data_IF_069314784445
#
_entry.id   IF_069314784445
#
_cell.length_a   1.000
_cell.length_b   1.000
_cell.length_c   1.000
_cell.angle_alpha   90.00
_cell.angle_beta   90.00
_cell.angle_gamma   90.00
#
_symmetry.space_group_name_H-M   'P 1'
#
loop_
_entity.id
_entity.type
_entity.pdbx_description
1 polymer ?
#
# COMPACT_ATOMS: atom_id res chain seq x y z
N UNK A 1 -4.81 -30.79 -14.70
CA UNK A 1 -5.02 -30.63 -13.23
C UNK A 1 -3.80 -29.40 -13.63
N UNK A 2 -2.81 -29.21 -14.15
CA UNK A 2 -1.60 -28.47 -14.45
C UNK A 2 -2.51 -27.23 -14.90
N UNK A 3 -3.49 -27.42 -16.16
CA UNK A 3 -3.70 -25.97 -16.48
C UNK A 3 -4.57 -25.54 -15.57
N UNK A 4 -5.35 -26.13 -14.40
CA UNK A 4 -5.85 -25.48 -13.61
C UNK A 4 -4.90 -24.68 -12.77
N UNK A 5 -3.28 -25.07 -12.52
CA UNK A 5 -2.64 -24.48 -11.42
C UNK A 5 -2.13 -23.10 -12.63
N UNK A 6 -2.03 -23.63 -13.98
CA UNK A 6 -1.27 -22.64 -14.64
C UNK A 6 -2.30 -20.92 -14.57
N UNK A 7 -4.00 -21.42 -15.02
CA UNK A 7 -4.80 -20.33 -14.36
C UNK A 7 -4.91 -19.42 -13.00
N UNK A 8 -4.95 -20.04 -12.30
CA UNK A 8 -4.63 -19.69 -11.01
C UNK A 8 -3.03 -19.07 -10.72
N UNK A 9 -2.05 -19.51 -11.22
CA UNK A 9 -0.95 -18.51 -11.40
C UNK A 9 -0.97 -17.31 -12.42
N UNK A 10 -1.55 -17.00 -13.29
CA UNK A 10 -1.71 -16.02 -14.31
C UNK A 10 -2.98 -15.18 -13.54
N UNK A 11 -4.06 -15.77 -13.08
CA UNK A 11 -4.61 -14.99 -12.12
C UNK A 11 -4.04 -14.16 -11.16
N UNK A 12 -3.25 -15.07 -10.07
CA UNK A 12 -2.87 -14.57 -9.06
C UNK A 12 -1.72 -13.07 -9.70
N UNK A 13 -0.54 -13.50 -10.37
CA UNK A 13 0.39 -12.66 -10.12
C UNK A 13 -0.19 -11.12 -11.42
N UNK A 14 -1.45 -11.74 -12.41
CA UNK A 14 -1.72 -10.39 -12.68
C UNK A 14 -2.83 -9.59 -11.84
N UNK A 15 -3.25 -9.89 -11.21
CA UNK A 15 -3.73 -9.28 -10.01
C UNK A 15 -3.13 -8.54 -8.68
N UNK A 16 -1.66 -9.11 -8.42
CA UNK A 16 -0.83 -8.52 -7.81
C UNK A 16 -0.29 -7.62 -8.49
N UNK A 17 -0.01 -7.53 -9.84
CA UNK A 17 0.79 -6.57 -10.46
C UNK A 17 -0.49 -5.37 -10.08
N UNK A 18 -1.84 -5.49 -10.23
CA UNK A 18 -2.78 -4.44 -9.58
C UNK A 18 -2.68 -3.66 -9.14
N UNK A 19 -2.35 -5.12 -7.77
CA UNK A 19 -2.72 -4.46 -6.25
C UNK A 19 -1.53 -3.47 -5.91
N UNK A 20 0.10 -4.16 -6.63
CA UNK A 20 1.27 -3.13 -6.70
C UNK A 20 0.82 -1.75 -6.69
N UNK A 21 0.25 -1.66 -7.75
CA UNK A 21 0.38 -0.33 -8.28
C UNK A 21 -0.49 0.37 -7.89
N UNK A 22 -1.57 0.29 -7.57
CA UNK A 22 -2.85 0.50 -6.66
C UNK A 22 -2.35 0.83 -5.06
N UNK A 23 -1.10 0.25 -4.59
CA UNK A 23 -1.19 0.49 -3.08
C UNK A 23 0.25 1.43 -3.41
N UNK A 24 1.22 1.59 -4.39
CA UNK A 24 1.93 2.49 -4.91
C UNK A 24 1.57 4.19 -4.84
N UNK A 25 -0.03 4.30 -5.59
CA UNK A 25 -0.73 5.13 -5.73
C UNK A 25 -0.98 5.64 -4.33
N UNK A 26 -1.84 5.02 -3.17
CA UNK A 26 -2.15 4.48 -2.55
C UNK A 26 -1.07 5.67 -1.23
N UNK A 27 -0.26 4.61 -0.91
CA UNK A 27 1.07 5.09 -0.84
C UNK A 27 1.73 6.65 -0.94
N UNK A 28 1.45 6.94 -2.05
CA UNK A 28 1.57 8.58 -2.13
C UNK A 28 0.77 9.60 -1.81
N UNK A 29 -0.87 9.02 -1.93
CA UNK A 29 -1.67 10.07 -1.83
C UNK A 29 -1.53 9.99 0.02
N UNK A 30 -1.20 9.13 0.41
CA UNK A 30 -0.67 9.13 1.76
C UNK A 30 0.34 9.97 2.26
N UNK A 31 0.55 10.02 1.35
CA UNK A 31 2.77 10.70 1.62
C UNK A 31 1.96 12.66 1.25
N UNK A 32 1.39 12.54 0.51
CA UNK A 32 0.81 14.15 0.24
C UNK A 32 0.17 14.60 1.36
N UNK A 33 -0.94 13.55 1.95
CA UNK A 33 -2.03 14.08 3.14
C UNK A 33 -0.93 14.46 4.18
N UNK A 34 0.35 13.22 4.55
CA UNK A 34 1.17 13.15 5.39
C UNK A 34 2.17 15.12 5.76
N UNK A 35 2.27 15.40 4.33
CA UNK A 35 3.04 17.05 4.04
C UNK A 35 2.35 17.79 4.21
N UNK A 36 0.73 17.75 3.91
CA UNK A 36 -0.22 18.82 4.20
C UNK A 36 -0.59 18.98 5.47
N UNK A 37 -0.46 17.42 6.27
CA UNK A 37 -0.74 17.46 8.04
C UNK A 37 0.56 18.66 8.39
N UNK A 38 1.67 18.13 8.19
CA UNK A 38 2.40 18.90 9.02
C UNK A 38 2.84 20.29 8.71
N UNK A 39 2.51 20.52 7.09
CA UNK A 39 2.29 22.38 7.51
C UNK A 39 1.01 22.95 7.79
N UNK A 40 -0.01 22.08 8.20
CA UNK A 40 -1.18 22.48 9.40
C UNK A 40 -0.59 22.79 10.31
N UNK A 41 0.04 21.62 11.34
CA UNK A 41 0.69 21.69 12.12
C UNK A 41 1.55 23.04 12.54
N UNK A 42 2.34 23.19 11.71
CA UNK A 42 3.32 24.42 11.58
C UNK A 42 2.62 25.70 11.86
N UNK A 43 1.24 25.48 10.72
CA UNK A 43 0.47 26.68 10.75
C UNK A 43 -0.62 26.66 12.15
N UNK A 44 -0.93 25.95 12.86
CA UNK A 44 -1.41 25.85 14.24
C UNK A 44 -0.37 26.42 15.50
N UNK A 45 0.76 26.03 15.54
CA UNK A 45 1.86 26.32 16.44
C UNK A 45 1.93 27.47 16.59
N UNK A 46 2.15 28.60 15.04
CA UNK A 46 2.30 29.86 14.46
C UNK A 46 1.16 31.05 15.18
N UNK A 47 0.36 29.82 15.21
CA UNK A 47 -1.38 30.75 15.54
C UNK A 47 -1.07 30.96 17.22
N UNK A 48 -0.49 30.04 18.17
CA UNK A 48 -0.41 29.96 19.77
C UNK A 48 0.65 30.75 19.47
N UNK A 49 1.97 30.88 18.77
CA UNK A 49 3.09 31.78 19.54
C UNK A 49 2.39 32.80 18.98
N UNK A 50 1.42 33.83 18.46
CA UNK A 50 1.06 34.79 17.97
C UNK A 50 1.39 35.58 19.02
N UNK A 51 1.91 36.96 19.11
CA UNK A 51 1.51 37.84 20.15
C UNK A 51 0.66 38.81 19.49
N UNK A 52 -0.70 39.03 19.49
CA UNK A 52 -1.82 39.75 19.12
C UNK A 52 -2.54 40.87 19.89
N UNK A 53 -1.58 41.10 21.26
CA UNK A 53 -1.81 42.52 22.34
C UNK A 53 -1.17 43.65 21.21
N UNK A 54 -1.69 44.46 21.45
CA UNK A 54 -1.43 46.14 20.84
C UNK A 54 -1.27 45.97 19.21
N UNK A 55 -2.27 45.29 18.68
CA UNK A 55 -2.35 44.86 16.95
C UNK A 55 -3.61 45.42 16.78
N UNK A 56 -3.98 45.64 15.38
CA UNK A 56 -5.44 45.72 15.25
C UNK A 56 -5.92 44.36 15.03
N UNK A 57 -5.52 43.37 15.18
CA UNK A 57 -6.18 41.75 15.67
C UNK A 57 -6.70 41.53 17.01
N UNK A 58 -6.15 42.85 18.00
CA UNK A 58 -6.47 42.64 19.65
C UNK A 58 -7.66 42.51 19.67
N UNK A 59 -8.49 43.60 18.92
CA UNK A 59 -10.03 43.69 18.65
C UNK A 59 -11.12 42.50 18.13
N UNK A 60 -10.10 41.12 17.61
CA UNK A 60 -10.77 40.31 16.85
C UNK A 60 -11.32 39.13 18.29
N UNK A 61 -12.16 38.96 19.20
CA UNK A 61 -12.15 38.41 20.26
C UNK A 61 -12.41 36.81 19.40
N UNK A 62 -11.63 36.19 19.83
CA UNK A 62 -11.60 34.37 19.53
C UNK A 62 -10.96 33.75 18.33
N UNK A 63 -10.22 35.29 17.69
CA UNK A 63 -9.85 34.89 16.58
C UNK A 63 -8.88 33.79 16.64
N UNK A 64 -7.60 33.93 17.45
CA UNK A 64 -6.98 32.39 17.08
C UNK A 64 -7.55 31.32 17.50
N UNK A 65 -8.11 31.20 17.97
CA UNK A 65 -9.48 29.99 18.40
C UNK A 65 -9.81 29.32 17.26
N UNK A 66 -10.89 30.40 16.45
CA UNK A 66 -11.32 29.94 15.28
C UNK A 66 -10.42 29.46 14.40
N UNK A 67 -9.40 30.57 14.29
CA UNK A 67 -8.27 29.87 13.22
C UNK A 67 -7.79 28.68 13.70
N UNK A 68 -7.45 28.00 14.47
CA UNK A 68 -6.87 26.83 15.52
C UNK A 68 -8.24 25.87 14.97
N UNK A 69 -9.10 25.72 15.78
CA UNK A 69 -10.58 25.07 15.17
C UNK A 69 -10.64 24.76 13.75
N UNK A 70 -10.48 25.46 12.71
CA UNK A 70 -10.37 25.43 10.99
C UNK A 70 -9.35 24.53 10.60
N UNK A 71 -8.28 25.00 11.31
CA UNK A 71 -6.93 24.16 11.05
C UNK A 71 -6.81 22.43 11.46
N UNK A 72 -7.90 22.55 12.84
CA UNK A 72 -8.05 21.13 13.19
C UNK A 72 -9.08 20.16 12.37
N UNK A 73 -9.69 20.98 11.83
CA UNK A 73 -10.95 20.45 10.62
C UNK A 73 -10.30 19.98 9.65
N UNK A 74 -8.86 20.58 9.09
CA UNK A 74 -8.42 20.40 8.12
C UNK A 74 -7.48 18.92 8.25
N UNK A 75 -6.90 19.17 9.31
CA UNK A 75 -6.16 18.09 9.93
C UNK A 75 -7.01 16.64 9.19
N UNK A 76 -8.04 17.02 10.52
CA UNK A 76 -8.88 15.70 10.70
C UNK A 76 -9.57 15.63 9.11
N UNK A 77 -9.56 16.03 8.32
CA UNK A 77 -10.18 15.85 6.86
C UNK A 77 -8.57 15.10 6.20
N UNK A 78 -7.26 15.75 6.56
CA UNK A 78 -6.19 14.59 5.78
C UNK A 78 -6.31 13.32 6.26
N UNK A 79 -6.59 13.22 7.62
CA UNK A 79 -6.49 11.90 8.18
C UNK A 79 -7.27 10.88 7.82
N UNK A 80 -8.97 11.25 7.45
CA UNK A 80 -9.67 10.90 7.13
C UNK A 80 -9.16 10.33 5.50
N UNK A 81 -8.63 10.81 4.74
CA UNK A 81 -8.31 10.67 3.37
C UNK A 81 -7.11 9.14 3.85
N UNK A 82 -6.07 9.25 4.23
CA UNK A 82 -5.43 8.39 4.48
C UNK A 82 -6.22 7.15 5.34
N UNK A 83 -7.23 7.38 5.62
CA UNK A 83 -7.85 6.15 6.46
C UNK A 83 -8.48 5.76 5.11
N UNK A 84 -9.56 6.36 4.17
CA UNK A 84 -9.75 5.79 2.99
C UNK A 84 -8.83 5.23 2.34
N UNK A 85 -8.14 5.48 2.10
CA UNK A 85 -6.14 4.82 1.05
C UNK A 85 -6.19 3.56 2.05
N UNK A 86 -5.98 3.17 3.29
CA UNK A 86 -5.76 2.02 3.93
C UNK A 86 -7.24 1.15 3.31
N UNK A 87 -7.92 1.78 3.94
CA UNK A 87 -9.21 0.94 3.70
C UNK A 87 -9.41 -0.01 2.04
N UNK A 88 -8.48 1.03 0.95
CA UNK A 88 -8.45 0.18 -0.39
C UNK A 88 -7.75 -0.68 -0.52
N UNK A 89 -6.44 -0.27 0.32
CA UNK A 89 -5.40 -1.50 0.11
C UNK A 89 -5.89 -2.57 1.12
N UNK A 90 -6.60 -2.64 2.02
CA UNK A 90 -6.84 -3.85 2.38
C UNK A 90 -7.38 -4.81 2.07
N UNK A 91 -9.07 -4.00 1.07
CA UNK A 91 -9.52 -4.66 0.50
C UNK A 91 -8.96 -5.41 -0.95
N UNK A 92 -7.64 -4.69 -2.01
CA UNK A 92 -7.38 -5.88 -2.15
C UNK A 92 -6.23 -6.67 -1.62
N UNK A 93 -5.96 -6.32 -0.65
CA UNK A 93 -4.78 -7.56 0.05
C UNK A 93 -5.85 -8.70 0.69
N UNK A 94 -6.88 -8.67 0.95
CA UNK A 94 -7.85 -9.76 1.30
C UNK A 94 -8.20 -10.17 -0.14
N UNK A 95 -8.19 -10.02 -1.38
CA UNK A 95 -8.54 -10.30 -2.78
C UNK A 95 -7.37 -10.79 -2.78
N UNK A 96 -6.18 -10.66 -2.68
CA UNK A 96 -4.75 -11.19 -3.38
C UNK A 96 -4.76 -12.73 -1.96
N UNK A 97 -4.90 -12.09 -1.09
CA UNK A 97 -4.62 -13.56 0.20
C UNK A 97 -5.61 -14.99 -0.19
N UNK A 98 -6.81 -14.19 -0.71
CA UNK A 98 -7.93 -15.32 -1.12
C UNK A 98 -7.11 -15.63 -2.47
N UNK A 99 -6.88 -14.97 -3.59
CA UNK A 99 -6.25 -15.83 -4.54
C UNK A 99 -4.94 -16.56 -4.22
N UNK A 100 -4.27 -16.43 -3.04
CA UNK A 100 -2.98 -16.87 -2.99
C UNK A 100 -3.61 -18.30 -2.23
N UNK A 101 -4.49 -18.36 -1.96
CA UNK A 101 -5.22 -19.42 -1.22
C UNK A 101 -5.71 -20.50 -2.25
N UNK A 102 -6.36 -19.87 -2.96
CA UNK A 102 -7.25 -20.41 -4.37
C UNK A 102 -5.93 -21.02 -4.74
N UNK A 103 -4.67 -20.59 -5.29
CA UNK A 103 -3.47 -20.90 -6.29
C UNK A 103 -2.90 -21.86 -5.12
N UNK A 104 -2.94 -22.17 -3.92
CA UNK A 104 -1.90 -23.17 -3.13
C UNK A 104 -2.80 -24.00 -2.73
N UNK A 105 -4.28 -24.03 -2.99
CA UNK A 105 -5.05 -25.64 -2.85
C UNK A 105 -5.24 -26.15 -4.20
N UNK A 106 -4.94 -25.50 -5.82
CA UNK A 106 -4.63 -25.89 -6.55
C UNK A 106 -2.95 -26.55 -6.61
N UNK A 107 -1.99 -26.38 -6.16
CA UNK A 107 -0.96 -27.21 -5.96
C UNK A 107 -1.15 -28.05 -5.42
N UNK A 108 -2.29 -27.78 -4.23
CA UNK A 108 -1.93 -29.08 -3.11
C UNK A 108 -1.21 -30.79 -3.59
N UNK A 109 -2.23 -31.06 -4.52
CA UNK A 109 -2.20 -32.93 -5.05
C UNK A 109 -1.37 -32.72 -6.21
N UNK A 110 0.21 -31.65 -6.36
CA UNK A 110 0.59 -31.45 -7.66
C UNK A 110 1.98 -32.71 -6.79
N UNK A 111 2.57 -33.22 -8.03
CA UNK A 111 3.92 -34.14 -7.46
C UNK A 111 5.09 -32.97 -8.33
N UNK A 112 5.49 -32.26 -7.26
CA UNK A 112 6.82 -31.33 -7.45
C UNK A 112 7.78 -32.03 -7.77
N UNK A 113 8.11 -33.10 -7.94
CA UNK A 113 8.54 -34.27 -8.51
C UNK A 113 8.98 -34.25 -9.71
N UNK A 114 7.57 -34.51 -10.32
CA UNK A 114 7.12 -34.51 -11.71
C UNK A 114 8.47 -33.34 -12.41
N UNK A 115 8.54 -34.35 -13.96
CA UNK A 115 9.51 -33.22 -14.81
C UNK A 115 8.61 -31.76 -16.23
N UNK A 116 7.19 -31.94 -15.43
CA UNK A 116 6.39 -31.09 -16.32
C UNK A 116 6.31 -29.83 -16.18
N UNK A 117 6.08 -29.00 -17.51
CA UNK A 117 6.80 -27.54 -17.72
C UNK A 117 6.58 -26.85 -16.43
N UNK A 118 5.40 -27.27 -15.84
CA UNK A 118 4.94 -26.07 -14.92
C UNK A 118 5.53 -26.21 -13.81
N UNK A 119 6.12 -27.65 -13.40
CA UNK A 119 7.16 -27.94 -12.48
C UNK A 119 8.36 -27.46 -11.92
N UNK A 120 9.00 -27.60 -13.54
CA UNK A 120 10.21 -27.47 -13.48
C UNK A 120 10.69 -26.43 -14.11
N UNK A 121 9.69 -25.60 -14.83
CA UNK A 121 9.32 -24.68 -15.11
C UNK A 121 9.93 -24.39 -16.89
N UNK A 122 10.13 -23.29 -17.78
CA UNK A 122 10.52 -23.28 -18.79
C UNK A 122 11.23 -22.26 -19.34
N UNK A 123 11.94 -22.00 -20.08
CA UNK A 123 13.23 -21.01 -20.33
C UNK A 123 12.43 -19.20 -20.31
N UNK A 124 10.88 -19.31 -19.87
CA UNK A 124 9.43 -18.15 -20.11
C UNK A 124 9.27 -17.76 -18.62
N UNK A 125 8.91 -18.96 -18.21
CA UNK A 125 8.47 -19.11 -17.01
C UNK A 125 9.03 -20.22 -16.04
N UNK A 126 9.19 -19.52 -14.85
CA UNK A 126 10.11 -20.09 -13.87
C UNK A 126 8.78 -21.00 -13.09
N UNK A 127 9.94 -22.24 -12.44
CA UNK A 127 9.50 -23.32 -11.62
C UNK A 127 8.68 -22.55 -10.81
N UNK A 128 7.67 -24.15 -10.71
CA UNK A 128 6.45 -23.81 -10.11
C UNK A 128 6.44 -23.13 -8.14
N UNK A 129 7.88 -23.83 -7.80
CA UNK A 129 8.57 -23.81 -6.43
C UNK A 129 8.61 -22.23 -6.14
N UNK A 130 9.13 -21.53 -7.52
CA UNK A 130 9.99 -20.16 -7.14
C UNK A 130 8.73 -19.49 -7.42
N UNK A 131 7.83 -19.31 -8.23
CA UNK A 131 6.49 -18.34 -8.06
C UNK A 131 5.90 -18.61 -6.71
N UNK A 132 5.69 -20.42 -6.58
CA UNK A 132 5.12 -20.08 -4.86
C UNK A 132 6.26 -18.93 -3.62
N UNK A 133 7.37 -19.21 -3.79
CA UNK A 133 7.98 -18.19 -2.65
C UNK A 133 8.29 -16.79 -3.54
N UNK A 134 7.77 -16.14 -4.64
CA UNK A 134 7.42 -15.05 -5.24
C UNK A 134 6.07 -14.73 -4.79
N UNK A 135 4.84 -15.92 -4.54
CA UNK A 135 3.41 -15.39 -3.55
C UNK A 135 3.83 -14.92 -2.47
N UNK A 136 4.44 -15.77 -1.49
CA UNK A 136 4.63 -15.58 -0.08
C UNK A 136 5.31 -14.08 -0.41
N UNK A 137 6.75 -13.90 -0.95
CA UNK A 137 6.77 -12.45 -0.67
C UNK A 137 5.67 -11.56 -1.24
N UNK A 138 5.07 -11.69 -1.91
CA UNK A 138 3.78 -10.65 -2.37
C UNK A 138 2.86 -10.67 -1.01
N UNK A 139 2.61 -11.48 -0.26
CA UNK A 139 1.80 -11.50 0.65
C UNK A 139 2.35 -10.94 1.65
N UNK A 140 3.73 -10.78 2.23
CA UNK A 140 4.89 -10.20 3.18
C UNK A 140 4.75 -8.62 2.57
N UNK A 141 4.75 -8.34 1.67
CA UNK A 141 4.49 -6.85 0.72
C UNK A 141 3.56 -6.17 1.76
N UNK A 142 2.30 -7.12 0.65
CA UNK A 142 0.87 -6.00 0.96
C UNK A 142 1.01 -6.55 2.59
N UNK A 143 1.02 -7.40 3.46
CA UNK A 143 0.78 -7.01 4.87
C UNK A 143 1.72 -5.80 5.61
N UNK A 144 3.15 -5.76 5.14
CA UNK A 144 4.03 -4.25 5.13
C UNK A 144 3.14 -3.27 4.80
N UNK A 145 2.60 -3.13 4.12
CA UNK A 145 2.01 -2.00 3.71
C UNK A 145 0.98 -1.57 4.20
N UNK A 146 -0.30 -2.37 4.50
CA UNK A 146 -1.37 -2.01 5.53
C UNK A 146 -0.62 -1.81 6.71
N UNK A 147 0.30 -2.43 7.63
CA UNK A 147 0.64 -2.35 8.92
C UNK A 147 1.62 -0.84 8.52
N UNK A 148 2.38 -0.32 7.75
CA UNK A 148 3.35 0.81 7.50
C UNK A 148 1.88 1.76 7.70
N UNK A 149 1.04 2.13 6.92
CA UNK A 149 -0.26 2.80 7.00
C UNK A 149 -0.71 3.00 8.38
N UNK A 150 -1.38 1.92 8.69
CA UNK A 150 -1.88 2.03 9.96
C UNK A 150 -0.91 2.29 11.19
N UNK A 151 0.10 1.86 11.11
CA UNK A 151 1.70 2.48 12.37
C UNK A 151 1.43 4.05 12.13
N UNK A 152 1.31 4.79 11.42
CA UNK A 152 1.34 6.26 11.05
C UNK A 152 0.23 6.84 11.14
N UNK A 153 -1.14 6.52 10.87
CA UNK A 153 -1.94 6.58 11.65
C UNK A 153 -2.06 6.93 12.68
N UNK A 154 -2.15 5.71 13.50
CA UNK A 154 -1.44 5.82 15.03
C UNK A 154 -0.74 7.09 15.69
N UNK A 155 0.69 6.79 14.96
CA UNK A 155 1.36 8.17 15.42
C UNK A 155 1.00 9.63 15.01
N UNK A 156 -0.55 9.59 14.30
CA UNK A 156 -0.89 10.65 14.10
C UNK A 156 -1.81 11.26 15.13
N UNK A 157 -2.50 9.89 15.64
CA UNK A 157 -3.60 9.86 16.59
C UNK A 157 -2.99 10.49 18.34
N UNK A 158 -2.04 9.45 18.44
CA UNK A 158 -1.12 9.45 19.96
C UNK A 158 -0.52 10.67 20.08
N UNK A 159 0.68 11.25 18.83
CA UNK A 159 1.21 12.66 18.59
C UNK A 159 0.65 13.73 18.68
N UNK A 160 -0.56 13.59 17.42
CA UNK A 160 -1.22 15.41 17.60
C UNK A 160 -0.64 16.27 16.72
N UNK A 161 -0.24 17.31 17.23
CA UNK A 161 0.43 18.13 17.05
C UNK A 161 1.85 18.20 17.00
N UNK A 162 2.23 17.62 17.99
CA UNK A 162 3.81 17.15 18.20
C UNK A 162 4.49 16.56 17.82
N UNK A 163 3.74 15.46 16.68
CA UNK A 163 4.33 14.50 15.42
C UNK A 163 5.77 14.92 14.46
N UNK A 164 6.94 14.04 14.87
CA UNK A 164 7.63 14.16 13.74
C UNK A 164 7.01 14.21 12.44
N UNK A 165 8.08 14.78 11.12
CA UNK A 165 7.66 14.33 9.92
C UNK A 165 7.09 13.07 9.68
N UNK A 166 6.34 12.60 9.35
CA UNK A 166 5.67 11.08 8.81
C UNK A 166 5.82 11.09 7.41
N UNK A 167 6.87 12.47 6.42
CA UNK A 167 6.96 11.58 5.14
C UNK A 167 7.57 10.56 4.56
N UNK A 168 8.32 9.76 5.48
CA UNK A 168 9.23 8.94 4.78
C UNK A 168 8.52 7.35 5.45
N UNK A 169 7.06 7.58 6.55
CA UNK A 169 6.49 6.38 6.55
C UNK A 169 5.69 6.30 5.08
N UNK A 170 5.42 6.44 4.30
CA UNK A 170 4.62 6.08 3.34
C UNK A 170 5.88 6.12 1.77
N UNK A 171 6.72 5.84 2.05
CA UNK A 171 7.60 5.13 1.01
C UNK A 171 7.60 4.09 1.36
N UNK A 172 7.66 3.27 0.58
CA UNK A 172 7.69 1.39 -0.05
C UNK A 172 9.03 1.32 0.96
N UNK A 173 9.57 -0.03 1.60
CA UNK A 173 10.52 0.43 2.15
C UNK A 173 11.82 -0.71 0.67
N UNK A 174 13.13 -0.04 0.99
CA UNK A 174 14.10 -0.26 0.42
C UNK A 174 14.27 -1.99 -0.01
N UNK A 175 13.90 -2.89 0.76
CA UNK A 175 14.24 -4.16 0.27
C UNK A 175 12.90 -4.27 -1.04
N UNK A 176 11.83 -4.35 -0.75
CA UNK A 176 10.89 -4.10 -1.71
C UNK A 176 11.18 -3.39 -2.92
N UNK A 177 11.84 -2.38 -2.66
CA UNK A 177 11.70 -1.38 -4.21
C UNK A 177 12.56 -2.15 -5.16
N UNK A 178 13.93 -3.52 -5.04
CA UNK A 178 14.17 -4.57 -5.84
C UNK A 178 13.40 -5.37 -5.80
N UNK A 179 12.71 -5.88 -4.97
CA UNK A 179 12.05 -7.35 -4.88
C UNK A 179 10.63 -7.91 -5.58
N UNK A 180 10.03 -6.25 -5.41
CA UNK A 180 8.53 -6.43 -6.06
C UNK A 180 8.81 -6.27 -7.66
N UNK A 181 9.86 -5.21 -8.25
CA UNK A 181 10.25 -5.24 -9.89
C UNK A 181 10.67 -6.62 -10.25
N UNK A 182 11.36 -7.31 -9.56
CA UNK A 182 11.91 -8.33 -10.12
C UNK A 182 10.76 -9.63 -10.08
N UNK A 183 9.93 -9.66 -9.08
CA UNK A 183 8.47 -10.30 -9.10
C UNK A 183 7.45 -10.05 -10.39
N UNK A 184 7.68 -9.06 -10.66
CA UNK A 184 6.55 -8.65 -11.74
C UNK A 184 7.77 -9.07 -13.48
N UNK A 185 9.11 -8.51 -13.36
CA UNK A 185 9.41 -8.95 -14.18
C UNK A 185 9.14 -10.51 -14.74
N UNK A 186 9.49 -11.36 -13.77
CA UNK A 186 9.95 -12.83 -13.90
C UNK A 186 8.48 -13.32 -14.45
N UNK A 187 7.49 -12.73 -13.73
CA UNK A 187 5.83 -13.15 -13.93
C UNK A 187 5.20 -12.73 -15.20
N UNK A 188 5.76 -11.74 -15.63
CA UNK A 188 5.68 -10.73 -16.90
C UNK A 188 4.78 -11.91 -18.29
N UNK A 189 5.47 -13.16 -18.13
CA UNK A 189 4.45 -13.99 -19.34
C UNK A 189 3.26 -14.34 -18.66
N UNK A 190 2.82 -14.07 -17.58
CA UNK A 190 1.32 -13.97 -17.56
C UNK A 190 0.49 -13.39 -18.38
N UNK A 191 0.97 -12.01 -18.42
CA UNK A 191 0.15 -10.81 -19.68
C UNK A 191 0.12 -11.75 -20.99
N UNK A 192 1.29 -12.47 -21.32
CA UNK A 192 1.34 -13.14 -22.37
C UNK A 192 0.44 -14.24 -23.21
N UNK A 193 -0.08 -14.81 -21.36
CA UNK A 193 -0.79 -16.07 -21.55
C UNK A 193 -2.48 -15.43 -21.91
N UNK A 194 -2.78 -14.51 -20.42
CA UNK A 194 -3.90 -14.10 -20.93
C UNK A 194 -4.50 -14.10 -21.98
N UNK A 195 -3.69 -13.50 -23.19
CA UNK A 195 -4.17 -13.58 -24.76
C UNK A 195 -4.77 -14.45 -25.50
N UNK A 196 -3.70 -16.05 -24.65
CA UNK A 196 -4.05 -16.97 -25.51
C UNK A 196 -5.18 -18.15 -25.09
N UNK A 197 -5.92 -17.23 -23.57
CA UNK A 197 -6.90 -18.12 -23.01
C UNK A 197 -8.13 -17.98 -23.11
N UNK A 198 -8.17 -16.46 -23.90
CA UNK A 198 -9.37 -15.75 -24.65
C UNK A 198 -9.67 -16.06 -25.78
N UNK A 199 -9.51 -16.72 -26.36
CA UNK A 199 -10.15 -17.12 -28.01
C UNK A 199 -10.47 -18.84 -27.55
#
# INVERSE_FOLDING_TARGET
>A
MENKVQKEIVDYFSFFEEFHNTSKACLKNCQDCAISINKLIKRCNNIQEAEIIGTPLENFENLQYKLSGLLHNKISQEILEIRSELSKVEDLFEKLSHKHQTLLESCRNLDLEETTPIVKGTPLQPPLKKLLEFAEDSLSFGSEVCAQIDTSLNVLTYKGLKTESLVDNFKIQSHWQLRIPEIISYTSFCSDNSTLLSI
#
